data_IF_774123653532
#
_entry.id   IF_774123653532
#
_cell.length_a   1.000
_cell.length_b   1.000
_cell.length_c   1.000
_cell.angle_alpha   90.00
_cell.angle_beta   90.00
_cell.angle_gamma   90.00
#
_symmetry.space_group_name_H-M   'P 1'
#
loop_
_entity.id
_entity.type
_entity.pdbx_description
1 polymer ?
#
# COMPACT_ATOMS: atom_id res chain seq x y z
N UNK A 1 -66.05 4.31 6.95
CA UNK A 1 -64.56 5.01 6.24
C UNK A 1 -63.08 3.57 6.34
N UNK A 2 -63.32 2.61 5.19
CA UNK A 2 -61.98 1.77 5.64
C UNK A 2 -60.96 2.36 4.60
N UNK A 3 -59.98 2.66 5.69
CA UNK A 3 -58.87 3.07 5.43
C UNK A 3 -58.06 1.60 4.87
N UNK A 4 -57.75 1.66 3.71
CA UNK A 4 -57.08 0.91 3.05
C UNK A 4 -55.65 1.57 2.81
N UNK A 5 -54.89 0.88 3.81
CA UNK A 5 -53.46 1.36 3.88
C UNK A 5 -52.74 0.62 2.76
N UNK A 6 -52.02 1.07 1.40
CA UNK A 6 -51.52 0.40 0.56
C UNK A 6 -49.66 0.12 1.62
N UNK A 7 -49.79 -0.66 1.63
CA UNK A 7 -48.10 -0.90 2.16
C UNK A 7 -46.97 -0.86 0.84
N UNK A 8 -46.24 0.34 0.48
CA UNK A 8 -45.81 0.36 -0.89
C UNK A 8 -44.55 -0.06 -0.27
N UNK A 9 -43.92 -1.74 -0.63
CA UNK A 9 -43.43 -2.23 -0.31
C UNK A 9 -42.03 -1.59 -1.56
N UNK A 10 -41.14 -0.73 -0.61
CA UNK A 10 -39.88 -0.23 -1.11
C UNK A 10 -38.85 -1.06 -1.32
N UNK A 11 -38.58 -1.19 -2.90
CA UNK A 11 -37.67 -2.54 -3.40
C UNK A 11 -36.32 -1.75 -4.03
N UNK A 12 -35.69 -1.08 -2.90
CA UNK A 12 -34.32 -0.68 -2.40
C UNK A 12 -33.03 -1.12 -2.77
N UNK A 13 -33.25 -1.19 -4.29
CA UNK A 13 -31.48 -2.02 -4.62
C UNK A 13 -30.79 -1.77 -3.66
N UNK A 14 -30.54 -2.99 -2.64
CA UNK A 14 -28.87 -3.00 -2.11
C UNK A 14 -27.91 -3.30 -2.63
N UNK A 15 -27.12 -1.66 -2.91
CA UNK A 15 -26.08 -1.51 -3.89
C UNK A 15 -24.86 -2.54 -3.00
N UNK A 16 -24.78 -3.54 -3.52
CA UNK A 16 -23.41 -4.30 -2.83
C UNK A 16 -22.34 -3.31 -3.21
N UNK A 17 -21.71 -2.75 -2.80
CA UNK A 17 -20.62 -2.08 -3.26
C UNK A 17 -19.13 -3.58 -3.24
N UNK A 18 -19.18 -4.22 -3.80
CA UNK A 18 -18.25 -4.65 -4.14
C UNK A 18 -16.63 -4.57 -3.31
N UNK A 19 -16.47 -4.79 -1.99
CA UNK A 19 -14.54 -4.52 -2.05
C UNK A 19 -13.89 -3.84 -2.54
N UNK A 20 -13.96 -2.89 -3.05
CA UNK A 20 -12.85 -2.35 -4.32
C UNK A 20 -11.54 -2.12 -3.52
N UNK A 21 -10.29 -2.51 -3.76
CA UNK A 21 -9.36 -2.07 -3.37
C UNK A 21 -8.67 -0.42 -3.70
N UNK A 22 -8.20 0.81 -2.94
CA UNK A 22 -8.31 1.87 -3.87
C UNK A 22 -6.91 1.46 -4.72
N UNK A 23 -6.73 2.33 -5.58
CA UNK A 23 -5.91 2.54 -6.88
C UNK A 23 -4.75 3.52 -5.49
N UNK A 24 -3.57 3.70 -5.58
CA UNK A 24 -2.33 4.33 -5.57
C UNK A 24 -1.37 3.93 -4.83
N UNK A 25 -0.37 4.38 -4.07
CA UNK A 25 0.47 4.01 -3.25
C UNK A 25 0.58 3.25 -1.96
N UNK A 26 0.65 2.58 -1.53
CA UNK A 26 0.56 1.97 -0.54
C UNK A 26 1.82 1.57 0.50
N UNK A 27 1.97 1.55 1.96
CA UNK A 27 3.53 1.49 2.19
C UNK A 27 2.73 0.06 3.11
N UNK A 28 3.95 -0.60 3.44
CA UNK A 28 3.82 -1.44 4.63
C UNK A 28 5.52 -2.04 4.76
N UNK A 29 5.13 -3.32 5.43
CA UNK A 29 6.22 -4.08 5.31
C UNK A 29 5.97 -5.49 4.80
N UNK A 30 7.57 -6.11 4.50
CA UNK A 30 7.36 -7.71 4.56
C UNK A 30 8.70 -8.41 5.28
N UNK A 31 8.31 -9.17 5.94
CA UNK A 31 8.57 -9.84 7.01
C UNK A 31 9.27 -11.17 6.80
N UNK A 32 10.91 -11.86 6.72
CA UNK A 32 11.26 -13.26 6.81
C UNK A 32 10.87 -14.12 8.03
N UNK A 33 10.93 -15.03 7.51
CA UNK A 33 10.91 -15.85 8.81
C UNK A 33 12.10 -16.20 9.79
N UNK A 34 12.85 -15.11 9.75
CA UNK A 34 14.28 -15.35 10.53
C UNK A 34 13.73 -13.57 11.51
N UNK A 35 12.39 -12.76 11.22
CA UNK A 35 11.94 -11.51 11.96
C UNK A 35 12.64 -10.33 11.02
N UNK A 36 13.53 -10.75 10.58
CA UNK A 36 14.17 -9.32 9.55
C UNK A 36 12.84 -8.47 8.32
N UNK A 37 12.60 -7.70 9.09
CA UNK A 37 11.53 -6.70 8.17
C UNK A 37 12.24 -5.89 7.45
N UNK A 38 11.73 -5.90 6.05
CA UNK A 38 11.91 -4.82 5.20
C UNK A 38 10.66 -4.18 4.52
N UNK A 39 11.34 -2.64 4.87
CA UNK A 39 9.69 -1.79 4.48
C UNK A 39 9.60 -1.81 2.80
N UNK A 40 8.68 -1.84 2.48
CA UNK A 40 8.37 -1.70 1.14
C UNK A 40 7.02 -0.34 0.98
N UNK A 41 7.04 -0.41 -0.35
CA UNK A 41 5.71 0.46 -1.15
C UNK A 41 5.42 -0.79 -1.95
N UNK A 42 3.80 -0.28 -1.90
CA UNK A 42 2.76 -1.30 -3.41
C UNK A 42 2.12 -0.28 -4.47
N UNK A 43 2.26 -0.62 -5.74
CA UNK A 43 1.89 0.72 -6.35
C UNK A 43 0.49 -0.79 -6.82
N UNK A 44 -0.84 0.03 -6.16
CA UNK A 44 -2.04 -0.63 -7.30
C UNK A 44 -2.71 0.00 -7.97
N UNK A 45 -3.11 -0.43 -9.02
CA UNK A 45 -3.43 0.06 -10.55
C UNK A 45 -4.63 -0.35 -10.79
N UNK A 46 -5.41 -0.11 -11.90
CA UNK A 46 -6.43 -0.78 -12.89
C UNK A 46 -5.99 -0.37 -14.29
N UNK A 47 -5.58 -1.45 -14.70
CA UNK A 47 -5.42 -1.42 -16.24
C UNK A 47 -6.43 -1.97 -17.30
N UNK A 48 -6.95 -1.10 -17.69
CA UNK A 48 -8.01 -1.46 -18.97
C UNK A 48 -7.94 -2.34 -19.82
N UNK A 49 -8.32 -3.57 -20.30
CA UNK A 49 -7.96 -4.66 -21.14
C UNK A 49 -9.06 -4.27 -22.15
N UNK A 50 -9.54 -3.46 -23.41
CA UNK A 50 -10.87 -3.80 -23.51
C UNK A 50 -12.10 -3.28 -23.19
N UNK A 51 -13.05 -3.84 -22.82
CA UNK A 51 -14.11 -3.57 -22.37
C UNK A 51 -14.03 -3.87 -20.31
N UNK A 52 -12.65 -4.96 -19.73
CA UNK A 52 -12.87 -4.93 -18.66
C UNK A 52 -11.05 -4.17 -18.41
N UNK A 53 -11.35 -4.11 -16.50
CA UNK A 53 -10.59 -3.23 -15.83
C UNK A 53 -9.74 -4.62 -15.30
N UNK A 54 -8.40 -4.84 -14.93
CA UNK A 54 -7.96 -5.85 -14.43
C UNK A 54 -7.09 -5.06 -13.03
N UNK A 55 -7.08 -5.52 -11.98
CA UNK A 55 -5.95 -5.34 -10.95
C UNK A 55 -5.17 -5.65 -10.70
N UNK A 56 -3.79 -4.53 -10.77
CA UNK A 56 -2.26 -4.83 -11.00
C UNK A 56 -2.07 -4.09 -9.70
N UNK A 57 -1.42 -5.37 -9.24
CA UNK A 57 -0.35 -4.47 -7.78
C UNK A 57 0.46 -5.27 -8.01
N UNK A 58 2.18 -4.21 -7.55
CA UNK A 58 3.63 -3.97 -7.55
C UNK A 58 4.20 -3.81 -6.01
N UNK A 59 5.05 -4.55 -5.91
CA UNK A 59 5.68 -4.60 -4.41
C UNK A 59 6.96 -4.30 -5.06
N UNK A 60 7.35 -2.84 -4.20
CA UNK A 60 8.73 -2.08 -4.79
C UNK A 60 9.79 -2.35 -3.06
N UNK A 61 10.66 -3.19 -3.96
CA UNK A 61 11.67 -3.52 -2.00
C UNK A 61 13.01 -3.56 -2.61
N UNK A 62 13.65 -2.49 -1.71
CA UNK A 62 14.93 -2.50 -2.16
C UNK A 62 15.50 -2.10 -3.65
N UNK A 63 14.64 -1.29 -4.60
CA UNK A 63 14.39 -0.87 -5.95
C UNK A 63 13.96 -2.26 -6.76
N UNK A 64 13.83 -2.69 -6.35
CA UNK A 64 13.59 -4.04 -7.01
C UNK A 64 11.77 -4.04 -7.35
N UNK A 65 11.24 -4.20 -8.60
CA UNK A 65 9.14 -4.41 -8.67
C UNK A 65 9.20 -5.86 -8.94
N UNK A 66 8.17 -6.15 -7.90
CA UNK A 66 7.76 -8.20 -7.45
C UNK A 66 6.36 -7.75 -8.23
N UNK A 67 6.16 -8.03 -9.18
CA UNK A 67 5.00 -7.75 -9.27
C UNK A 67 3.76 -9.26 -8.94
N UNK A 68 2.54 -8.68 -8.61
CA UNK A 68 1.90 -10.15 -8.14
C UNK A 68 0.65 -10.56 -9.09
N UNK A 69 0.71 -11.94 -8.98
CA UNK A 69 -0.08 -12.67 -10.03
C UNK A 69 -1.07 -13.56 -9.80
N UNK A 70 -2.28 -13.70 -10.54
CA UNK A 70 -3.41 -14.67 -9.92
C UNK A 70 -4.75 -13.49 -8.93
N UNK A 71 -3.92 -12.37 -8.79
CA UNK A 71 -4.54 -11.45 -7.82
C UNK A 71 -6.34 -11.65 -7.98
N UNK A 72 -6.79 -11.98 -6.92
CA UNK A 72 -8.69 -12.58 -6.12
C UNK A 72 -8.68 -11.60 -4.80
N UNK A 73 -9.65 -10.63 -5.01
CA UNK A 73 -10.24 -9.79 -3.92
C UNK A 73 -11.51 -10.00 -3.67
N UNK A 74 -11.75 -10.65 -2.07
CA UNK A 74 -13.01 -11.04 -2.39
C UNK A 74 -13.63 -10.75 -0.89
N UNK A 75 -14.01 -9.58 -0.99
CA UNK A 75 -14.67 -8.75 0.62
C UNK A 75 -13.22 -8.70 1.43
N UNK A 76 -13.00 -9.00 2.50
CA UNK A 76 -12.18 -8.50 3.17
C UNK A 76 -10.90 -9.40 2.86
N UNK A 77 -10.38 -9.95 1.72
CA UNK A 77 -9.48 -11.18 1.69
C UNK A 77 -8.86 -11.17 0.52
N UNK A 78 -7.41 -11.12 0.33
CA UNK A 78 -6.59 -10.46 -1.03
C UNK A 78 -5.96 -11.86 -0.80
N UNK A 79 -5.88 -12.77 -2.28
CA UNK A 79 -5.02 -13.87 -2.47
C UNK A 79 -4.43 -13.46 -3.58
N UNK A 80 -2.85 -14.10 -3.74
CA UNK A 80 -2.06 -13.84 -5.27
C UNK A 80 -1.01 -14.55 -4.96
N UNK A 81 -0.14 -14.61 -5.94
CA UNK A 81 0.78 -15.32 -6.20
C UNK A 81 2.26 -14.38 -6.38
N UNK A 82 3.53 -14.89 -6.06
CA UNK A 82 4.43 -13.30 -6.02
C UNK A 82 5.77 -14.59 -6.41
N UNK A 83 7.09 -13.84 -6.84
CA UNK A 83 7.68 -14.45 -7.70
C UNK A 83 9.07 -14.03 -6.65
N UNK A 84 9.67 -13.07 -5.17
CA UNK A 84 10.44 -12.85 -5.01
C UNK A 84 12.27 -13.64 -5.25
N UNK A 85 11.71 -14.56 -5.67
CA UNK A 85 13.48 -15.41 -6.04
C UNK A 85 12.98 -16.88 -6.15
N UNK A 86 11.47 -17.13 -5.25
CA UNK A 86 10.69 -18.80 -5.19
C UNK A 86 9.52 -18.62 -5.75
N UNK A 87 8.48 -18.74 -5.89
CA UNK A 87 7.14 -19.07 -6.20
C UNK A 87 6.54 -18.91 -4.77
N UNK A 88 5.49 -17.98 -3.97
CA UNK A 88 5.19 -18.22 -2.87
C UNK A 88 3.24 -17.86 -3.46
N UNK A 89 2.45 -18.50 -2.84
CA UNK A 89 0.82 -17.93 -2.53
C UNK A 89 0.71 -17.44 -1.31
N UNK A 90 0.39 -16.15 -1.08
CA UNK A 90 -0.21 -15.35 -0.36
C UNK A 90 -1.41 -15.32 -0.30
N UNK A 91 -1.70 -14.94 1.02
CA UNK A 91 -3.46 -15.37 1.83
C UNK A 91 -3.27 -13.79 2.57
N UNK A 92 -3.69 -12.62 2.75
CA UNK A 92 -4.10 -11.65 3.39
C UNK A 92 -5.82 -10.98 3.78
N UNK A 93 -5.77 -10.54 5.02
CA UNK A 93 -6.94 -10.58 5.54
C UNK A 93 -6.99 -8.95 5.99
N UNK A 94 -7.52 -8.03 5.25
CA UNK A 94 -8.14 -6.71 5.65
C UNK A 94 -8.40 -6.89 7.32
N UNK A 95 -8.08 -5.49 8.09
CA UNK A 95 -8.53 -5.54 9.03
C UNK A 95 -9.52 -4.30 9.23
N UNK A 96 -9.77 -3.79 10.34
CA UNK A 96 -11.13 -2.68 11.06
C UNK A 96 -10.51 -1.73 10.07
N UNK A 97 -9.28 -1.16 10.17
CA UNK A 97 -8.29 0.33 9.56
C UNK A 97 -8.47 -0.50 8.02
N UNK A 98 -8.68 -1.15 7.70
CA UNK A 98 -8.27 -1.32 6.03
C UNK A 98 -7.30 -1.71 5.61
N UNK A 99 -6.10 -1.99 6.55
CA UNK A 99 -5.11 -2.66 6.37
C UNK A 99 -4.88 -4.55 5.94
N UNK A 100 -4.55 -4.84 5.31
CA UNK A 100 -4.35 -5.53 4.94
C UNK A 100 -2.97 -6.71 5.53
N UNK A 101 -3.06 -7.83 6.04
CA UNK A 101 -2.24 -8.48 6.98
C UNK A 101 -2.36 -10.24 6.47
N UNK A 102 -1.20 -10.72 6.20
CA UNK A 102 -1.28 -12.45 5.84
C UNK A 102 -0.06 -12.67 5.74
N UNK A 103 -0.20 -14.12 5.46
CA UNK A 103 1.73 -14.79 5.09
C UNK A 103 1.37 -15.35 3.82
N UNK A 104 2.68 -15.70 3.24
CA UNK A 104 2.54 -16.31 2.08
C UNK A 104 3.80 -17.44 2.08
N UNK A 105 3.26 -18.99 1.76
CA UNK A 105 3.63 -19.96 1.69
C UNK A 105 4.89 -20.21 0.78
N UNK A 106 5.48 -20.78 0.44
CA UNK A 106 6.29 -21.40 -1.13
C UNK A 106 5.75 -22.36 -1.06
N UNK A 107 5.46 -22.43 -2.84
CA UNK A 107 4.55 -23.20 -4.01
C UNK A 107 5.57 -24.95 -3.62
N UNK A 108 6.47 -24.48 -3.34
CA UNK A 108 7.56 -25.37 -3.56
C UNK A 108 7.86 -26.38 -2.68
N UNK A 109 7.64 -25.90 -1.33
CA UNK A 109 8.11 -26.41 0.00
C UNK A 109 7.26 -25.77 1.01
N UNK A 110 6.24 -26.35 1.13
CA UNK A 110 4.56 -25.87 1.75
C UNK A 110 5.08 -26.04 3.24
N UNK A 111 6.17 -27.11 3.38
CA UNK A 111 6.02 -27.87 4.98
C UNK A 111 7.04 -26.69 5.35
N UNK A 112 8.07 -25.80 4.85
CA UNK A 112 9.17 -25.51 5.24
C UNK A 112 8.70 -24.38 6.54
N UNK A 113 9.46 -23.94 7.53
CA UNK A 113 9.22 -23.17 8.67
C UNK A 113 9.28 -21.40 7.54
N UNK A 114 9.61 -21.26 6.94
CA UNK A 114 9.98 -20.06 5.90
C UNK A 114 8.59 -19.25 5.36
N UNK A 115 7.91 -18.99 6.63
CA UNK A 115 6.92 -18.17 6.51
C UNK A 115 7.31 -16.71 5.82
N UNK A 116 7.01 -16.12 4.83
CA UNK A 116 6.68 -14.19 4.56
C UNK A 116 5.38 -14.19 5.17
N UNK A 117 5.11 -12.83 5.92
CA UNK A 117 4.15 -11.96 6.43
C UNK A 117 4.96 -10.77 5.51
N UNK A 118 3.41 -10.01 5.51
CA UNK A 118 2.98 -9.42 4.27
C UNK A 118 2.22 -8.50 4.76
N UNK A 119 2.48 -7.18 4.99
CA UNK A 119 1.47 -5.99 5.45
C UNK A 119 1.62 -4.79 4.57
N UNK A 120 0.25 -4.64 4.40
CA UNK A 120 -0.20 -3.26 3.04
C UNK A 120 -1.24 -2.15 3.83
N UNK A 121 -1.12 -1.13 4.16
CA UNK A 121 -1.64 -0.25 4.75
C UNK A 121 -2.13 1.04 3.36
N UNK A 122 -3.47 0.77 3.27
CA UNK A 122 -3.90 2.23 2.25
C UNK A 122 -3.51 3.25 2.05
N UNK A 123 -2.91 4.50 0.61
CA UNK A 123 -2.78 5.52 1.05
C UNK A 123 -3.78 6.03 2.04
N UNK A 124 -2.77 7.06 2.71
CA UNK A 124 -3.83 8.14 3.89
C UNK A 124 -4.24 8.61 2.79
N UNK A 125 -5.89 9.26 2.73
CA UNK A 125 -6.18 9.93 1.78
C UNK A 125 -6.21 10.87 3.05
N UNK A 126 -5.21 12.04 2.86
CA UNK A 126 -4.99 13.41 3.42
C UNK A 126 -6.83 14.02 3.27
N UNK A 127 -7.52 13.56 4.43
CA UNK A 127 -8.98 14.59 4.49
C UNK A 127 -8.65 15.66 4.51
N UNK A 128 -8.50 16.32 2.97
CA UNK A 128 -8.50 17.52 2.65
C UNK A 128 -9.20 18.15 3.76
N UNK A 129 -8.97 19.03 4.55
CA UNK A 129 -9.36 20.28 4.90
C UNK A 129 -10.58 20.49 4.48
N UNK A 130 -11.60 20.44 4.28
CA UNK A 130 -12.96 20.82 4.16
C UNK A 130 -13.67 21.52 5.00
N UNK A 131 -12.81 23.11 5.38
CA UNK A 131 -12.81 23.95 6.16
C UNK A 131 -11.49 24.80 6.20
N UNK A 132 -10.81 25.24 5.38
CA UNK A 132 -9.74 25.89 5.68
C UNK A 132 -10.55 27.83 6.16
N UNK A 133 -10.39 28.11 7.38
CA UNK A 133 -10.89 28.97 7.99
C UNK A 133 -10.31 30.16 7.27
N UNK A 134 -10.72 31.21 6.42
CA UNK A 134 -9.97 32.23 5.70
C UNK A 134 -9.53 33.04 6.80
N UNK A 135 -8.00 32.87 6.93
CA UNK A 135 -7.38 33.87 7.97
C UNK A 135 -6.47 34.84 7.00
N UNK A 136 -7.37 35.72 5.75
CA UNK A 136 -6.83 36.88 5.69
C UNK A 136 -6.95 38.39 6.81
N UNK A 137 -5.41 38.21 7.27
CA UNK A 137 -4.85 39.13 7.85
C UNK A 137 -3.62 38.92 8.46
N UNK A 138 -2.46 38.77 8.29
CA UNK A 138 -1.67 40.04 7.75
C UNK A 138 -0.82 40.40 8.08
N UNK A 139 0.75 40.99 7.21
CA UNK A 139 1.72 41.56 7.90
C UNK A 139 2.96 40.93 8.29
N UNK A 140 3.74 40.88 7.62
CA UNK A 140 5.19 41.32 7.80
C UNK A 140 6.33 40.53 7.57
N UNK A 141 6.86 42.05 6.43
CA UNK A 141 8.06 41.59 5.86
C UNK A 141 9.43 41.86 6.34
N UNK A 142 9.87 40.55 6.99
CA UNK A 142 11.51 40.63 7.62
C UNK A 142 12.77 40.18 6.28
N UNK A 143 12.93 41.10 5.93
CA UNK A 143 14.34 41.06 5.33
C UNK A 143 15.18 40.83 6.11
N UNK A 144 16.22 40.05 5.93
CA UNK A 144 17.26 39.03 6.78
C UNK A 144 18.36 38.27 6.17
N UNK A 145 19.16 38.34 5.66
CA UNK A 145 20.36 38.82 5.62
C UNK A 145 21.49 37.67 4.88
N UNK A 146 21.76 37.39 4.32
CA UNK A 146 23.18 36.35 3.62
C UNK A 146 23.98 36.32 4.69
N UNK A 147 24.07 34.75 4.96
CA UNK A 147 25.74 34.78 5.87
C UNK A 147 26.27 33.41 4.81
N UNK A 148 27.35 34.03 3.95
CA UNK A 148 28.36 33.19 3.77
C UNK A 148 29.44 31.99 4.28
N UNK A 149 30.29 31.15 4.07
CA UNK A 149 31.04 30.62 4.36
C UNK A 149 30.82 29.26 4.97
N UNK A 150 31.84 28.20 5.32
CA UNK A 150 32.85 27.73 4.66
C UNK A 150 33.13 26.77 5.01
N UNK A 151 33.76 25.71 3.50
CA UNK A 151 34.83 25.36 3.94
C UNK A 151 35.75 23.87 4.20
N UNK A 152 36.09 23.02 3.66
CA UNK A 152 36.98 21.91 4.61
C UNK A 152 36.15 21.02 5.46
N UNK A 153 36.42 19.43 4.28
CA UNK A 153 37.48 18.65 4.34
C UNK A 153 37.79 17.87 3.33
N UNK A 154 39.31 17.66 2.98
CA UNK A 154 39.59 16.63 2.32
C UNK A 154 40.17 16.18 3.10
N UNK A 155 40.05 14.49 3.27
CA UNK A 155 40.79 13.74 3.76
C UNK A 155 40.88 12.45 3.28
N UNK A 156 42.12 12.11 2.80
CA UNK A 156 42.94 11.12 2.23
C UNK A 156 42.97 9.76 3.01
N UNK A 157 42.74 8.62 3.27
CA UNK A 157 43.29 7.18 3.41
C UNK A 157 43.09 6.48 2.22
N UNK A 158 44.30 6.56 1.94
CA UNK A 158 45.13 5.16 0.78
C UNK A 158 45.61 4.23 2.21
N UNK A 159 45.34 2.89 1.81
CA UNK A 159 46.05 1.57 3.24
C UNK A 159 45.72 0.83 1.55
N UNK A 160 46.54 0.40 1.10
CA UNK A 160 47.95 -0.30 1.20
C UNK A 160 47.64 -2.24 0.85
N UNK A 161 47.79 -2.17 0.05
CA UNK A 161 47.69 -3.96 -0.49
C UNK A 161 49.03 -4.64 0.43
N UNK A 162 48.93 -6.18 0.71
CA UNK A 162 50.07 -6.85 0.81
C UNK A 162 49.44 -7.75 0.20
N UNK A 163 51.14 -8.80 -0.52
CA UNK A 163 50.97 -9.76 -1.51
C UNK A 163 50.79 -11.01 -1.46
#
# INVERSE_FOLDING_TARGET
MKALALILLLLIPLRISAAELPVGQWNGSYTFADDDSLWVKYRVERVESGETSELQITMLVAGVEIPFQQIQLNDSQLTFRMDPGEEVSCTLFMDEDGVYRGECLSTTSPDSEQKIMLFMRPPQTDEVDAEQPDTSEGMDEGDGEEEESEDSNEDQAAADQPT
#
